data_IF_006107666050
#
_entry.id   IF_006107666050
#
_cell.length_a   1.000
_cell.length_b   1.000
_cell.length_c   1.000
_cell.angle_alpha   90.00
_cell.angle_beta   90.00
_cell.angle_gamma   90.00
#
_symmetry.space_group_name_H-M   'P 1'
#
loop_
_entity.id
_entity.type
_entity.pdbx_description
1 polymer ?
#
# COMPACT_ATOMS: atom_id res chain seq x y z
N UNK A 1 10.55 0.99 13.48
CA UNK A 1 9.18 0.32 13.21
C UNK A 1 8.71 0.93 11.83
N UNK A 2 9.10 1.82 11.10
CA UNK A 2 8.58 2.05 10.04
C UNK A 2 8.72 1.15 8.66
N UNK A 3 10.37 0.47 9.10
CA UNK A 3 10.36 -0.59 7.99
C UNK A 3 9.52 -1.48 7.81
N UNK A 4 9.35 -2.14 9.18
CA UNK A 4 8.18 -3.24 9.32
C UNK A 4 7.00 -2.86 8.73
N UNK A 5 6.40 -1.72 8.61
CA UNK A 5 5.14 -1.29 8.22
C UNK A 5 5.03 -1.14 7.04
N UNK A 6 6.34 -1.13 6.29
CA UNK A 6 6.29 -1.56 4.90
C UNK A 6 6.93 -2.83 4.04
N UNK A 7 7.44 -3.41 5.17
CA UNK A 7 7.52 -4.97 4.71
C UNK A 7 5.81 -5.90 5.28
N UNK A 8 4.81 -5.13 5.73
CA UNK A 8 3.77 -6.01 6.32
C UNK A 8 2.86 -5.74 5.61
N UNK A 9 2.90 -4.05 5.40
CA UNK A 9 1.26 -3.65 4.65
C UNK A 9 0.89 -3.89 3.47
N UNK A 10 2.13 -3.82 2.33
CA UNK A 10 2.22 -4.47 1.02
C UNK A 10 1.85 -5.76 0.61
N UNK A 11 2.88 -6.60 1.48
CA UNK A 11 2.47 -8.07 0.96
C UNK A 11 0.89 -8.44 1.60
N UNK A 12 0.92 -8.04 2.67
CA UNK A 12 -0.70 -8.82 3.19
C UNK A 12 -1.82 -8.25 2.45
N UNK A 13 -1.83 -6.63 1.61
CA UNK A 13 -2.43 -6.04 0.68
C UNK A 13 -2.57 -6.96 -0.47
N UNK A 14 -1.48 -7.50 -1.21
CA UNK A 14 -1.37 -7.91 -1.91
C UNK A 14 -1.54 -9.14 -1.58
N UNK A 15 -1.56 -10.13 -0.75
CA UNK A 15 -2.02 -11.56 -0.36
C UNK A 15 -3.59 -11.17 -0.72
N UNK A 16 -4.34 -10.42 0.31
CA UNK A 16 -5.77 -10.04 0.42
C UNK A 16 -6.01 -9.93 -0.96
N UNK A 17 -5.74 -9.29 -1.91
CA UNK A 17 -6.29 -8.81 -3.06
C UNK A 17 -6.56 -9.91 -3.83
N UNK A 18 -5.24 -10.64 -3.95
CA UNK A 18 -5.68 -12.46 -4.53
C UNK A 18 -6.80 -12.47 -4.21
N UNK A 19 -6.42 -12.82 -2.68
CA UNK A 19 -7.66 -14.13 -2.15
C UNK A 19 -8.98 -13.55 -2.13
N UNK A 20 -9.57 -12.19 -2.38
CA UNK A 20 -10.55 -11.88 -2.82
C UNK A 20 -11.31 -11.73 -3.94
N UNK A 21 -10.22 -11.26 -4.94
CA UNK A 21 -10.81 -11.25 -6.47
C UNK A 21 -10.82 -13.23 -6.40
N UNK A 22 -10.01 -13.88 -6.71
CA UNK A 22 -10.26 -15.17 -6.60
C UNK A 22 -11.65 -15.97 -5.62
N UNK A 23 -12.37 -15.46 -4.59
CA UNK A 23 -13.09 -15.57 -4.05
C UNK A 23 -14.62 -15.04 -4.55
N UNK A 24 -14.45 -13.28 -5.06
CA UNK A 24 -15.90 -12.95 -5.07
C UNK A 24 -15.54 -12.66 -6.40
N UNK A 25 -14.68 -12.59 -7.88
CA UNK A 25 -14.54 -11.97 -8.55
C UNK A 25 -15.15 -10.95 -8.95
N UNK A 26 -14.91 -10.02 -7.77
CA UNK A 26 -15.43 -8.50 -7.95
C UNK A 26 -13.63 -7.97 -7.55
N UNK A 27 -13.33 -6.68 -8.43
CA UNK A 27 -12.20 -6.29 -8.64
C UNK A 27 -12.94 -5.07 -7.86
N UNK A 28 -12.64 -5.57 -5.97
CA UNK A 28 -13.05 -3.62 -4.73
C UNK A 28 -11.77 -2.52 -5.10
N UNK A 29 -12.02 -1.77 -4.94
CA UNK A 29 -11.20 -0.96 -4.99
C UNK A 29 -10.03 -0.36 -3.53
N UNK A 30 -10.78 -0.95 -2.31
CA UNK A 30 -10.60 -1.28 -0.98
C UNK A 30 -9.09 -1.02 -0.80
N UNK A 31 -8.42 -2.36 -1.59
CA UNK A 31 -6.74 -2.77 -1.32
C UNK A 31 -6.28 -1.44 -1.90
N UNK A 32 -6.22 -1.61 -3.27
CA UNK A 32 -5.93 -0.03 -4.26
C UNK A 32 -5.85 1.29 -3.02
N UNK A 33 -6.91 1.94 -2.18
CA UNK A 33 -7.22 2.82 -1.65
C UNK A 33 -6.18 2.80 -0.08
N UNK A 34 -6.12 1.42 0.20
CA UNK A 34 -5.27 1.66 1.38
C UNK A 34 -4.19 1.98 0.94
N UNK A 35 -3.73 1.56 -0.28
CA UNK A 35 -2.39 1.15 -0.56
C UNK A 35 -1.35 2.36 -0.38
N UNK A 36 -2.35 3.43 -1.34
CA UNK A 36 -2.07 4.95 -1.24
C UNK A 36 -2.35 5.43 -0.08
N UNK A 37 -3.18 5.84 0.72
CA UNK A 37 -3.35 6.36 1.54
C UNK A 37 -2.03 5.80 2.64
N UNK A 38 -1.51 4.45 2.90
CA UNK A 38 -0.60 4.28 3.83
C UNK A 38 0.70 5.05 2.98
N UNK A 39 0.95 4.66 1.80
CA UNK A 39 1.81 5.77 0.99
C UNK A 39 1.92 6.56 1.44
N UNK A 40 0.80 7.48 1.37
CA UNK A 40 0.73 8.90 1.40
C UNK A 40 1.43 9.89 2.77
N UNK A 41 0.61 8.67 3.88
CA UNK A 41 1.22 9.27 4.80
C UNK A 41 2.51 8.49 5.72
N UNK A 42 3.32 7.42 5.15
CA UNK A 42 4.45 6.59 5.39
C UNK A 42 5.54 7.41 4.90
N UNK A 43 5.39 7.48 3.35
CA UNK A 43 6.35 7.83 2.59
C UNK A 43 7.33 9.06 2.96
N UNK A 44 6.29 10.37 3.46
CA UNK A 44 7.23 11.22 4.00
C UNK A 44 7.78 11.25 5.51
N UNK A 45 7.30 10.13 6.13
CA UNK A 45 8.24 9.79 7.27
C UNK A 45 9.77 9.32 7.21
N UNK A 46 9.55 8.60 5.48
CA UNK A 46 11.33 8.13 5.45
C UNK A 46 12.48 9.16 4.98
N UNK A 47 12.30 10.29 5.25
CA UNK A 47 13.44 11.32 4.77
C UNK A 47 13.60 11.67 3.52
N UNK A 48 13.11 11.26 2.75
CA UNK A 48 12.67 11.21 1.26
C UNK A 48 12.28 12.69 1.10
N UNK A 49 13.30 13.42 -0.41
CA UNK A 49 12.55 14.82 -0.98
C UNK A 49 11.15 14.61 -1.62
N UNK A 50 10.42 16.14 -1.93
CA UNK A 50 9.39 16.14 -2.03
C UNK A 50 9.37 15.85 -3.72
N UNK A 51 10.23 15.65 -4.51
CA UNK A 51 10.61 15.42 -5.96
C UNK A 51 10.20 13.85 -6.22
N UNK A 52 11.26 13.25 -5.39
CA UNK A 52 11.11 11.77 -4.93
C UNK A 52 9.82 11.07 -5.16
N UNK A 53 9.16 11.96 -3.84
CA UNK A 53 7.70 11.55 -3.24
C UNK A 53 6.62 11.42 -4.47
N UNK A 54 6.76 12.55 -5.13
CA UNK A 54 5.83 13.01 -6.03
C UNK A 54 6.06 12.25 -7.12
N UNK A 55 7.21 11.68 -7.81
CA UNK A 55 7.28 10.81 -8.45
C UNK A 55 6.97 9.38 -8.30
N UNK A 56 6.32 8.95 -7.48
CA UNK A 56 6.21 7.58 -7.40
C UNK A 56 4.20 7.92 -7.20
#
# INVERSE_FOLDING_TARGET
MLEALIFVVFPFCMLFAAISDMLSMTIANRVPVLLVAVFALVAPLTGMDWATYGWH
#
